data_IF_547841785866
#
_entry.id   IF_547841785866
#
_cell.length_a   1.000
_cell.length_b   1.000
_cell.length_c   1.000
_cell.angle_alpha   90.00
_cell.angle_beta   90.00
_cell.angle_gamma   90.00
#
_symmetry.space_group_name_H-M   'P 1'
#
loop_
_entity.id
_entity.type
_entity.pdbx_description
1 polymer ?
#
# COMPACT_ATOMS: atom_id res chain seq x y z
N UNK A 1 2.04 7.48 -5.03
CA UNK A 1 2.97 6.69 -5.87
C UNK A 1 4.89 7.20 -6.23
N UNK A 2 4.71 8.57 -6.01
CA UNK A 2 5.76 8.88 -6.33
C UNK A 2 6.93 8.39 -5.29
N UNK A 3 7.08 7.49 -4.77
CA UNK A 3 7.71 6.55 -3.38
C UNK A 3 7.96 5.35 -4.40
N UNK A 4 7.28 4.95 -5.59
CA UNK A 4 7.17 3.52 -5.54
C UNK A 4 8.36 3.04 -5.73
N UNK A 5 9.72 3.59 -6.71
CA UNK A 5 10.55 3.05 -6.75
C UNK A 5 11.49 3.06 -5.45
N UNK A 6 11.27 3.87 -4.87
CA UNK A 6 11.44 3.99 -2.99
C UNK A 6 11.38 2.49 -2.11
N UNK A 7 10.47 2.29 -2.29
CA UNK A 7 9.28 0.97 -1.27
C UNK A 7 10.23 -0.28 -2.39
N UNK A 8 9.95 -0.10 -3.19
CA UNK A 8 10.50 -1.14 -4.58
C UNK A 8 12.12 -1.42 -3.57
N UNK A 9 12.97 -0.63 -3.88
CA UNK A 9 14.15 -0.84 -3.22
C UNK A 9 14.53 -1.21 -2.13
N UNK A 10 13.89 -0.72 -0.88
CA UNK A 10 13.73 -1.22 0.40
C UNK A 10 13.39 -1.95 0.60
N UNK A 11 12.34 -2.85 -0.23
CA UNK A 11 11.82 -4.59 -0.04
C UNK A 11 12.25 -5.48 -1.00
N UNK A 12 13.19 -4.66 -1.48
CA UNK A 12 14.15 -5.68 -2.31
C UNK A 12 15.97 -5.88 -1.88
N UNK A 13 15.62 -5.17 -0.59
CA UNK A 13 17.21 -5.48 0.45
C UNK A 13 18.09 -4.14 -0.33
N UNK A 14 17.33 -3.53 -0.93
CA UNK A 14 18.49 -2.24 -1.46
C UNK A 14 18.52 -1.10 -0.84
N UNK A 15 19.61 -0.07 -0.68
CA UNK A 15 18.91 1.28 0.20
C UNK A 15 18.18 1.89 -1.11
N UNK A 16 17.71 3.01 -0.09
CA UNK A 16 16.92 3.80 -0.79
C UNK A 16 17.47 4.81 -1.83
N UNK A 17 15.88 4.97 -2.45
CA UNK A 17 16.72 5.89 -3.58
C UNK A 17 16.58 7.13 -3.60
N UNK A 18 15.83 7.49 -2.95
CA UNK A 18 16.45 8.90 -2.68
C UNK A 18 16.73 9.26 -1.19
N UNK A 19 17.16 10.42 -0.84
CA UNK A 19 17.49 11.39 0.35
C UNK A 19 16.69 11.13 1.60
N UNK A 20 16.84 10.38 2.43
CA UNK A 20 16.33 10.15 3.56
C UNK A 20 15.44 11.63 4.38
N UNK A 21 15.89 12.55 4.23
CA UNK A 21 15.62 13.50 4.68
C UNK A 21 14.11 14.01 3.92
N UNK A 22 14.20 13.97 2.42
CA UNK A 22 13.47 14.37 1.88
C UNK A 22 11.97 13.54 1.79
N UNK A 23 12.15 11.90 1.99
CA UNK A 23 11.13 11.54 1.55
C UNK A 23 10.72 11.27 2.97
N UNK A 24 11.08 11.23 4.46
CA UNK A 24 10.06 11.97 5.27
C UNK A 24 9.23 13.44 5.48
N UNK A 25 10.23 14.43 4.74
CA UNK A 25 9.14 15.55 4.01
C UNK A 25 8.26 15.52 3.17
N UNK A 26 8.25 14.30 2.28
CA UNK A 26 7.27 14.28 1.36
C UNK A 26 6.27 13.22 1.98
N UNK A 27 6.65 12.16 2.68
CA UNK A 27 5.54 11.51 3.69
C UNK A 27 4.99 12.59 4.33
N UNK A 28 5.48 13.48 5.32
CA UNK A 28 4.93 14.25 6.19
C UNK A 28 3.91 15.05 5.30
N UNK A 29 4.20 15.58 3.70
CA UNK A 29 3.14 16.27 3.39
C UNK A 29 1.92 15.44 2.45
N UNK A 30 2.37 13.99 2.25
CA UNK A 30 1.39 13.03 1.58
C UNK A 30 0.04 13.24 2.84
N UNK A 31 0.79 12.82 4.23
CA UNK A 31 -0.34 12.59 4.93
C UNK A 31 -1.01 13.60 5.37
N UNK A 32 -0.79 15.11 5.40
CA UNK A 32 -1.08 16.15 5.46
C UNK A 32 -2.57 16.45 4.70
N UNK A 33 -2.05 16.25 3.04
CA UNK A 33 -3.11 16.22 1.98
C UNK A 33 -3.80 15.73 1.29
N UNK A 34 -2.96 14.31 1.42
CA UNK A 34 -3.66 13.14 0.56
C UNK A 34 -4.63 12.04 1.27
N UNK A 35 -4.22 12.11 2.58
CA UNK A 35 -4.98 11.02 3.25
C UNK A 35 -6.48 10.89 3.37
N UNK A 36 -7.38 10.17 3.06
CA UNK A 36 -8.88 10.30 3.06
C UNK A 36 -9.41 9.67 4.42
N UNK A 37 -10.53 9.85 5.16
CA UNK A 37 -11.34 8.72 5.65
C UNK A 37 -11.72 7.65 4.93
N UNK A 38 -11.88 7.16 3.79
CA UNK A 38 -12.31 6.12 3.20
C UNK A 38 -11.41 6.08 2.33
N UNK A 39 -10.96 4.69 1.70
CA UNK A 39 -10.13 4.19 0.82
C UNK A 39 -8.94 4.24 0.61
N UNK A 40 -8.49 5.11 1.98
CA UNK A 40 -6.86 5.51 2.05
C UNK A 40 -6.31 6.67 1.72
N UNK A 41 -6.03 6.93 0.08
CA UNK A 41 -5.00 8.03 0.03
C UNK A 41 -5.36 8.38 -1.43
N UNK A 42 -6.13 9.54 -1.72
CA UNK A 42 -6.32 9.98 -2.98
C UNK A 42 -4.47 9.97 -4.08
N UNK A 43 -4.90 10.05 -5.75
CA UNK A 43 -3.53 9.96 -5.79
C UNK A 43 -2.92 11.76 -6.34
N UNK A 44 -3.81 12.64 -6.32
CA UNK A 44 -3.40 13.83 -6.10
C UNK A 44 -3.81 14.97 -5.11
N UNK A 45 -3.34 15.54 -4.81
CA UNK A 45 -3.92 17.20 -3.93
C UNK A 45 -3.09 18.27 -5.14
N UNK A 46 -3.69 19.36 -4.53
CA UNK A 46 -3.20 20.81 -5.12
C UNK A 46 -2.04 21.47 -4.43
N UNK A 47 -1.43 22.41 -4.63
CA UNK A 47 -0.32 23.10 -4.62
C UNK A 47 -0.73 23.73 -2.73
N UNK A 48 -2.19 23.96 -2.41
CA UNK A 48 -2.61 24.67 -1.41
C UNK A 48 -2.85 23.28 0.13
N UNK A 49 -2.87 22.02 -0.76
CA UNK A 49 -3.05 20.74 0.10
C UNK A 49 -4.61 20.11 -0.05
N UNK A 50 -5.55 20.89 -0.68
CA UNK A 50 -6.75 20.15 -1.33
C UNK A 50 -6.53 18.92 -2.44
N UNK A 51 -7.33 17.82 -1.59
CA UNK A 51 -6.90 16.75 -2.10
C UNK A 51 -8.09 16.28 -3.28
N UNK A 52 -7.73 15.99 -4.53
CA UNK A 52 -8.86 15.65 -5.40
C UNK A 52 -9.35 14.32 -5.58
N UNK A 53 -10.71 14.52 -5.14
CA UNK A 53 -11.49 13.98 -4.97
C UNK A 53 -12.59 13.12 -6.30
N UNK A 54 -12.09 14.47 -7.08
CA UNK A 54 -13.22 14.17 -8.87
C UNK A 54 -12.34 13.62 -9.68
N UNK A 55 -11.40 14.26 -9.77
CA UNK A 55 -10.42 14.35 -10.81
C UNK A 55 -10.35 12.84 -11.27
N UNK A 56 -9.87 12.02 -10.30
CA UNK A 56 -9.35 10.67 -10.24
C UNK A 56 -9.26 9.88 -9.20
N UNK A 57 -9.07 8.59 -9.21
CA UNK A 57 -9.61 7.70 -8.13
C UNK A 57 -8.28 6.87 -7.56
N UNK A 58 -8.57 5.99 -6.91
CA UNK A 58 -7.64 5.67 -5.98
C UNK A 58 -7.10 4.08 -6.82
N UNK A 59 -6.07 4.09 -6.66
CA UNK A 59 -5.84 2.09 -6.93
C UNK A 59 -5.16 2.02 -5.40
N UNK A 60 -5.91 0.26 -5.32
CA UNK A 60 -5.59 0.17 -4.10
C UNK A 60 -4.20 -0.63 -4.30
N UNK A 61 -3.51 -0.78 -4.91
CA UNK A 61 -1.71 -1.50 -4.84
C UNK A 61 -1.25 -0.41 -4.52
N UNK A 62 -1.23 0.86 -5.48
CA UNK A 62 -0.67 2.12 -4.86
C UNK A 62 -0.61 2.48 -3.82
N UNK A 63 -1.72 2.25 -2.77
CA UNK A 63 -2.19 2.42 -1.33
C UNK A 63 -1.62 1.95 -0.67
N UNK A 64 -1.30 0.47 -1.05
CA UNK A 64 -0.53 -0.73 -0.10
C UNK A 64 0.91 -0.59 -0.46
N UNK A 65 1.44 -0.35 -1.64
CA UNK A 65 2.84 0.41 -1.62
C UNK A 65 3.07 1.93 -0.71
N UNK A 66 2.13 2.84 -0.58
CA UNK A 66 2.40 4.25 0.15
C UNK A 66 2.24 3.99 1.66
N UNK A 67 1.70 3.03 1.91
CA UNK A 67 1.20 2.27 3.70
C UNK A 67 2.80 1.60 3.59
N UNK A 68 3.18 0.57 2.62
CA UNK A 68 4.50 -0.04 3.20
C UNK A 68 5.88 1.16 3.37
N UNK A 69 6.05 2.35 2.59
CA UNK A 69 6.54 3.32 2.40
C UNK A 69 6.98 3.86 4.03
N UNK A 70 5.28 4.00 4.13
CA UNK A 70 5.71 4.74 5.90
C UNK A 70 6.04 3.87 7.06
N UNK A 71 5.88 2.30 6.64
CA UNK A 71 6.07 1.51 7.41
C UNK A 71 7.66 1.35 7.63
N UNK A 72 8.38 1.59 6.24
CA UNK A 72 10.03 0.82 6.16
C UNK A 72 10.61 2.39 6.36
N UNK A 73 10.01 3.63 6.83
CA UNK A 73 10.21 4.81 7.17
C UNK A 73 10.23 4.94 8.70
N UNK A 74 9.40 4.46 9.71
CA UNK A 74 9.46 3.96 10.69
C UNK A 74 8.20 4.66 11.15
N UNK A 75 7.05 4.90 10.42
CA UNK A 75 5.57 4.95 11.02
C UNK A 75 4.84 4.04 10.63
N UNK A 76 5.04 3.19 11.17
CA UNK A 76 4.30 1.63 10.97
C UNK A 76 2.36 2.37 11.48
N UNK A 77 2.28 2.98 12.05
CA UNK A 77 0.33 3.24 12.83
C UNK A 77 -0.07 3.72 11.34
N UNK A 78 0.80 5.37 10.51
CA UNK A 78 0.20 5.68 9.71
C UNK A 78 0.02 4.89 8.36
N UNK A 79 1.05 3.90 8.16
CA UNK A 79 1.30 2.64 7.32
C UNK A 79 -0.25 1.55 7.35
N UNK A 80 -0.06 1.14 8.79
CA UNK A 80 -1.43 0.42 9.00
C UNK A 80 -2.88 1.06 8.79
N UNK A 81 -2.65 2.47 9.13
CA UNK A 81 -4.31 2.68 9.45
C UNK A 81 -4.51 3.13 7.70
N UNK A 82 -3.61 3.53 6.48
CA UNK A 82 -3.88 3.39 5.17
C UNK A 82 -3.92 2.19 4.94
N UNK A 83 -3.72 0.81 4.79
CA UNK A 83 -3.66 -0.03 4.50
C UNK A 83 -5.27 -0.94 5.12
N UNK A 84 -5.63 -0.69 6.19
CA UNK A 84 -6.65 -1.01 6.83
C UNK A 84 -8.15 -0.12 6.39
N UNK A 85 -7.66 0.72 5.92
CA UNK A 85 -9.02 1.78 5.10
C UNK A 85 -9.43 1.21 3.89
N UNK A 86 -7.98 0.96 3.40
CA UNK A 86 -8.04 0.22 2.01
C UNK A 86 -8.74 -0.71 1.87
N UNK A 87 -8.68 -1.86 2.77
CA UNK A 87 -8.80 -3.59 2.60
C UNK A 87 -9.94 -3.47 3.26
N UNK A 88 -10.84 -2.75 3.98
CA UNK A 88 -11.62 -2.41 4.61
C UNK A 88 -13.01 -2.32 3.47
N UNK A 89 -12.42 -0.77 3.62
CA UNK A 89 -13.46 -0.09 1.83
C UNK A 89 -13.64 -1.96 1.51
N UNK A 90 -12.27 -2.26 0.37
CA UNK A 90 -12.86 -3.53 -0.71
C UNK A 90 -13.63 -4.34 -0.41
N UNK A 91 -12.77 -5.15 1.02
CA UNK A 91 -13.49 -6.46 1.50
C UNK A 91 -14.72 -6.78 2.04
N UNK A 92 -15.17 -5.53 3.02
CA UNK A 92 -16.01 -5.67 4.18
C UNK A 92 -16.69 -4.35 3.74
N UNK A 93 -16.74 -3.41 3.06
CA UNK A 93 -17.82 -2.40 2.35
C UNK A 93 -18.36 -3.07 1.21
N UNK A 94 -17.35 -3.19 0.61
CA UNK A 94 -18.10 -3.35 -0.50
C UNK A 94 -18.23 -4.84 -1.67
N UNK A 95 -17.49 -5.60 -0.49
CA UNK A 95 -17.46 -7.08 -0.62
C UNK A 95 -16.59 -7.75 -1.82
N UNK A 96 -15.74 -7.19 -2.39
CA UNK A 96 -14.54 -7.32 -3.50
C UNK A 96 -13.96 -8.79 -2.81
N UNK A 97 -14.13 -9.83 -1.98
CA UNK A 97 -13.07 -10.42 -1.53
C UNK A 97 -12.24 -11.10 -2.40
N UNK A 98 -12.82 -11.70 -3.34
CA UNK A 98 -12.17 -12.07 -4.62
C UNK A 98 -11.81 -11.71 -6.17
N UNK A 99 -12.55 -10.16 -6.01
CA UNK A 99 -12.59 -9.53 -7.06
C UNK A 99 -11.94 -8.16 -7.37
N UNK A 100 -11.16 -7.96 -6.59
CA UNK A 100 -10.62 -6.84 -6.22
C UNK A 100 -10.58 -5.76 -7.41
N UNK A 101 -10.64 -4.31 -7.47
CA UNK A 101 -10.68 -3.48 -8.61
C UNK A 101 -9.09 -3.11 -8.55
N UNK A 102 -9.09 -2.29 -9.94
CA UNK A 102 -7.96 -1.59 -10.16
C UNK A 102 -7.91 0.03 -9.74
N UNK A 103 -9.29 0.28 -9.78
CA UNK A 103 -9.55 1.90 -8.90
C UNK A 103 -10.69 1.48 -8.24
N UNK A 104 -10.75 2.72 -7.25
CA UNK A 104 -11.90 3.33 -6.81
C UNK A 104 -12.29 4.69 -6.53
N UNK A 105 -13.45 4.74 -6.47
CA UNK A 105 -14.03 6.24 -6.28
C UNK A 105 -13.04 7.07 -5.35
N UNK A 106 -12.78 8.22 -4.71
CA UNK A 106 -12.19 8.64 -3.96
C UNK A 106 -13.24 8.89 -2.80
N UNK A 107 -14.01 9.04 -3.35
CA UNK A 107 -15.50 10.10 -2.27
C UNK A 107 -16.40 8.27 -1.57
N UNK A 108 -16.95 7.55 -2.39
CA UNK A 108 -17.58 6.52 -1.84
C UNK A 108 -16.95 5.45 -1.79
N UNK A 109 -15.47 4.91 -2.38
CA UNK A 109 -15.27 3.69 -2.40
C UNK A 109 -15.15 2.65 -3.19
N UNK A 110 -16.70 2.90 -4.35
CA UNK A 110 -16.54 2.04 -5.34
C UNK A 110 -16.16 1.88 -6.51
N UNK A 111 -16.00 0.74 -6.77
CA UNK A 111 -15.06 0.49 -7.73
C UNK A 111 -15.83 1.06 -9.19
N UNK A 112 -14.32 1.85 -9.77
CA UNK A 112 -14.42 2.39 -11.31
C UNK A 112 -13.94 1.83 -12.49
N UNK A 113 -13.04 0.93 -12.05
CA UNK A 113 -12.30 0.43 -12.81
C UNK A 113 -11.69 -1.13 -12.44
N UNK A 114 -11.62 -2.20 -13.32
CA UNK A 114 -10.86 -3.31 -13.13
C UNK A 114 -11.68 -4.34 -12.53
N UNK A 115 -11.53 -5.59 -12.47
CA UNK A 115 -12.18 -6.95 -11.62
C UNK A 115 -10.74 -7.62 -11.64
N UNK A 116 -10.55 -8.35 -10.53
CA UNK A 116 -9.27 -9.90 -10.48
C UNK A 116 -8.31 -9.10 -10.45
N UNK A 117 -7.71 -8.54 -10.23
CA UNK A 117 -6.70 -7.29 -10.40
C UNK A 117 -5.85 -7.76 -9.24
N UNK A 118 -4.51 -8.70 -9.95
CA UNK A 118 -3.69 -9.11 -9.46
C UNK A 118 -2.44 -8.43 -8.93
N UNK A 119 -2.26 -7.22 -9.45
CA UNK A 119 -1.70 -6.48 -8.72
C UNK A 119 -1.99 -5.98 -7.51
N UNK A 120 -3.63 -6.27 -6.68
CA UNK A 120 -3.62 -6.15 -5.25
C UNK A 120 -2.75 -7.28 -4.68
N UNK A 121 -2.35 -8.32 -5.11
CA UNK A 121 -1.71 -9.18 -4.53
C UNK A 121 -0.01 -8.55 -4.24
N UNK A 122 -0.02 -7.38 -3.81
CA UNK A 122 1.11 -6.48 -3.17
C UNK A 122 0.53 -6.58 -1.60
N UNK A 123 -0.30 -6.77 -1.17
CA UNK A 123 -0.70 -6.99 0.15
C UNK A 123 0.27 -8.47 0.65
N UNK A 124 0.86 -9.18 -0.13
CA UNK A 124 2.00 -10.22 0.62
C UNK A 124 3.09 -9.58 0.42
N UNK A 125 3.52 -8.34 0.34
CA UNK A 125 4.93 -7.74 0.77
C UNK A 125 4.81 -6.97 2.31
N UNK A 126 3.18 -6.55 2.84
CA UNK A 126 2.99 -5.95 4.04
C UNK A 126 3.84 -6.78 5.10
N UNK A 127 3.75 -8.11 5.13
CA UNK A 127 4.32 -8.60 6.80
C UNK A 127 5.97 -8.52 6.45
N UNK A 128 6.58 -8.37 5.54
CA UNK A 128 7.88 -7.37 5.59
C UNK A 128 8.07 -6.28 6.17
N UNK A 129 7.35 -5.34 5.22
CA UNK A 129 7.49 -3.62 5.81
C UNK A 129 6.56 -3.73 7.30
N UNK A 130 5.78 -4.12 7.74
CA UNK A 130 5.98 -4.36 8.95
C UNK A 130 6.68 -4.35 10.25
N UNK A 131 7.91 -5.68 9.96
CA UNK A 131 9.22 -5.94 10.61
C UNK A 131 10.29 -5.18 10.50
N UNK A 132 10.01 -4.28 9.10
CA UNK A 132 11.34 -3.62 8.70
C UNK A 132 12.42 -4.56 8.03
N UNK A 133 11.87 -5.34 7.60
CA UNK A 133 12.18 -6.51 6.57
C UNK A 133 12.57 -6.48 5.11
N UNK A 134 13.36 -7.19 4.58
CA UNK A 134 12.71 -7.02 2.97
C UNK A 134 12.93 -8.70 2.40
N UNK A 135 12.45 -8.16 1.17
CA UNK A 135 12.38 -9.88 0.24
C UNK A 135 12.85 -11.10 0.45
N UNK A 136 14.20 -10.76 1.23
CA UNK A 136 15.10 -12.16 1.43
C UNK A 136 14.24 -12.92 3.05
N UNK A 137 14.37 -12.24 3.63
CA UNK A 137 13.89 -12.25 5.00
C UNK A 137 12.73 -13.19 4.55
N UNK A 138 11.65 -13.10 4.05
CA UNK A 138 10.30 -13.55 3.56
C UNK A 138 10.68 -14.64 3.03
N UNK A 139 11.67 -14.93 2.06
CA UNK A 139 11.88 -15.90 1.28
C UNK A 139 13.00 -17.47 2.10
N UNK A 140 13.87 -16.57 3.33
CA UNK A 140 14.74 -17.75 3.37
C UNK A 140 14.00 -19.09 4.27
N UNK A 141 14.80 -20.04 4.53
CA UNK A 141 13.84 -21.20 4.91
C UNK A 141 13.54 -20.83 6.21
N UNK A 142 12.73 -21.37 6.34
CA UNK A 142 11.51 -21.08 7.40
C UNK A 142 10.78 -19.60 7.31
N UNK A 143 11.16 -18.58 6.53
CA UNK A 143 10.72 -17.99 6.17
C UNK A 143 9.17 -17.75 5.85
N UNK A 144 8.15 -16.22 5.40
CA UNK A 144 6.61 -16.70 4.80
C UNK A 144 6.90 -17.87 4.05
N UNK A 145 6.98 -17.48 2.44
CA UNK A 145 7.32 -18.13 1.68
C UNK A 145 7.50 -19.72 1.87
N UNK A 146 8.36 -19.91 2.30
CA UNK A 146 8.03 -21.36 2.85
C UNK A 146 7.41 -22.24 3.77
N UNK A 147 6.79 -21.66 5.02
CA UNK A 147 5.50 -21.69 5.35
C UNK A 147 4.41 -22.48 4.78
N UNK A 148 4.39 -20.99 3.71
CA UNK A 148 3.05 -21.36 3.19
C UNK A 148 3.24 -22.23 2.17
N UNK A 149 4.69 -22.58 1.54
CA UNK A 149 4.77 -23.79 0.43
C UNK A 149 4.40 -24.94 1.25
N UNK A 150 4.92 -25.29 2.58
CA UNK A 150 4.81 -26.24 3.43
C UNK A 150 3.27 -26.32 3.89
N UNK A 151 2.37 -25.71 4.12
CA UNK A 151 1.04 -25.55 4.24
C UNK A 151 0.16 -26.35 3.15
N UNK A 152 0.94 -25.94 1.93
CA UNK A 152 0.18 -26.14 0.92
C UNK A 152 0.39 -27.51 0.07
N UNK A 153 1.68 -28.30 0.58
CA UNK A 153 2.12 -29.79 0.50
C UNK A 153 1.57 -30.30 1.18
N UNK A 154 0.40 -30.39 2.54
CA UNK A 154 -0.31 -31.35 3.39
C UNK A 154 -1.27 -31.26 2.81
N UNK A 155 -1.99 -30.60 1.77
CA UNK A 155 -3.46 -30.91 1.34
C UNK A 155 -3.48 -32.22 0.16
#
# INVERSE_FOLDING_TARGET
NQFDGEWANRFHGLEGIFQADRVKKALATIKRTCLLEKGGAVSFADAKGNPDITGYGIFPPETYILAMTYMYEGDKETGLEILQKSIYNLVIRHHHLWDLPNMIRCDTGERTFGTDYYQNMMLWAVPAALKGEDLTELSKSGGLVARILKAGSMV
#
